data_IF_709116284081
#
_entry.id   IF_709116284081
#
_cell.length_a   1.000
_cell.length_b   1.000
_cell.length_c   1.000
_cell.angle_alpha   90.00
_cell.angle_beta   90.00
_cell.angle_gamma   90.00
#
_symmetry.space_group_name_H-M   'P 1'
#
loop_
_entity.id
_entity.type
_entity.pdbx_description
1 polymer ?
#
# COMPACT_ATOMS: atom_id res chain seq x y z
N UNK A 1 16.96 19.96 -13.63
CA UNK A 1 15.66 19.75 -14.33
C UNK A 1 14.91 19.52 -12.92
N UNK A 2 13.05 20.02 -13.55
CA UNK A 2 12.27 19.64 -12.26
C UNK A 2 11.42 18.57 -12.48
N UNK A 3 11.87 17.40 -11.13
CA UNK A 3 11.42 16.06 -10.52
C UNK A 3 10.40 16.72 -9.61
N UNK A 4 9.61 15.35 -9.63
CA UNK A 4 8.68 15.23 -8.46
C UNK A 4 9.56 13.99 -7.69
N UNK A 5 9.39 14.03 -6.11
CA UNK A 5 10.56 13.30 -5.16
C UNK A 5 9.26 12.92 -4.43
N UNK A 6 9.37 11.96 -3.90
CA UNK A 6 7.82 11.21 -2.62
C UNK A 6 8.76 9.94 -1.86
N UNK A 7 8.51 9.69 -0.89
CA UNK A 7 8.34 8.53 -0.28
C UNK A 7 7.12 7.98 0.25
N UNK A 8 7.06 6.74 -0.17
CA UNK A 8 5.85 5.58 0.24
C UNK A 8 6.20 4.25 1.44
N UNK A 9 5.10 4.17 2.18
CA UNK A 9 5.41 3.06 2.77
C UNK A 9 3.90 2.64 2.69
N UNK A 10 3.81 1.44 3.10
CA UNK A 10 2.37 0.59 3.15
C UNK A 10 2.37 -0.26 4.53
N UNK A 11 1.04 -1.20 5.00
CA UNK A 11 1.11 -2.07 5.61
C UNK A 11 2.13 -1.72 7.22
N UNK A 12 1.88 -0.54 7.84
CA UNK A 12 2.17 -1.05 8.90
C UNK A 12 1.62 -1.42 10.18
N UNK A 13 -0.01 -1.70 10.14
CA UNK A 13 -0.69 -1.92 11.25
C UNK A 13 -0.06 -2.02 12.52
N UNK A 14 0.00 -0.66 13.01
CA UNK A 14 0.56 -0.42 14.01
C UNK A 14 -0.19 -1.09 15.39
N UNK A 15 -1.63 -1.53 15.22
CA UNK A 15 -2.25 -1.67 16.62
C UNK A 15 -1.70 -3.50 16.58
N UNK A 16 -0.83 -4.46 15.58
CA UNK A 16 -0.87 -5.85 15.44
C UNK A 16 0.82 -6.20 16.32
N UNK A 17 1.76 -4.91 16.23
CA UNK A 17 3.14 -5.03 16.68
C UNK A 17 3.70 -4.33 17.93
N UNK A 18 4.67 -4.52 18.32
CA UNK A 18 4.91 -4.12 19.96
C UNK A 18 5.90 -3.09 19.10
N UNK A 19 6.60 -2.86 18.13
CA UNK A 19 7.36 -1.71 17.88
C UNK A 19 6.83 -0.97 16.58
N UNK A 20 5.34 -0.75 16.27
CA UNK A 20 5.17 0.01 14.90
C UNK A 20 5.28 1.48 15.32
N UNK A 21 5.32 2.18 16.70
CA UNK A 21 5.83 3.34 16.95
C UNK A 21 7.22 3.61 16.58
N UNK A 22 8.45 2.59 16.91
CA UNK A 22 9.62 3.08 16.70
C UNK A 22 9.65 2.64 14.86
N UNK A 23 9.03 1.86 14.74
CA UNK A 23 9.28 1.66 12.68
C UNK A 23 8.60 3.11 12.16
N UNK A 24 7.66 4.01 12.75
CA UNK A 24 7.17 5.54 12.12
C UNK A 24 8.13 5.74 12.62
N UNK A 25 8.16 6.39 14.09
CA UNK A 25 9.58 7.24 13.92
C UNK A 25 10.77 6.86 13.13
N UNK A 26 11.54 5.78 12.95
CA UNK A 26 12.40 5.62 12.24
C UNK A 26 12.33 5.95 10.70
N UNK A 27 11.29 6.03 10.27
CA UNK A 27 10.67 6.16 8.25
C UNK A 27 10.95 8.01 8.36
N UNK A 28 10.14 8.47 9.29
CA UNK A 28 10.09 9.74 9.45
C UNK A 28 11.50 10.60 9.80
N UNK A 29 12.44 10.37 10.45
CA UNK A 29 13.65 10.75 10.58
C UNK A 29 14.64 10.36 9.70
N UNK A 30 14.56 9.56 8.70
CA UNK A 30 15.35 9.32 7.82
C UNK A 30 15.17 9.95 6.40
N UNK A 31 13.17 9.79 6.20
CA UNK A 31 12.67 10.75 5.28
C UNK A 31 12.67 12.65 5.33
N UNK A 32 13.07 13.05 6.57
CA UNK A 32 13.43 14.29 6.84
C UNK A 32 14.71 14.79 6.46
N UNK A 33 15.57 13.37 6.18
CA UNK A 33 16.90 13.87 5.18
C UNK A 33 17.21 14.06 4.01
N UNK A 34 16.40 13.35 3.10
CA UNK A 34 15.84 13.34 1.85
C UNK A 34 14.96 15.02 1.70
N UNK A 35 15.49 15.32 0.43
CA UNK A 35 14.55 16.43 -0.18
C UNK A 35 13.51 15.90 -1.04
N UNK A 36 12.34 16.05 -0.16
CA UNK A 36 11.09 14.94 -0.49
C UNK A 36 9.83 16.04 -0.94
N UNK A 37 8.97 15.82 -1.82
CA UNK A 37 7.77 16.79 -1.66
C UNK A 37 6.59 16.38 -1.06
N UNK A 38 6.61 15.04 -0.92
CA UNK A 38 5.24 14.67 -0.06
C UNK A 38 5.35 13.12 0.66
N UNK A 39 4.28 12.60 1.74
CA UNK A 39 4.57 11.22 1.87
C UNK A 39 3.70 10.46 1.23
N UNK A 40 3.52 9.40 1.17
CA UNK A 40 2.18 8.51 0.78
C UNK A 40 2.35 7.39 1.69
N UNK A 41 1.58 6.56 2.36
CA UNK A 41 0.82 5.51 2.81
C UNK A 41 0.02 5.18 2.35
N UNK A 42 -0.01 3.54 1.92
CA UNK A 42 -0.43 3.17 1.05
C UNK A 42 -1.69 1.82 1.40
N UNK A 43 -2.35 2.26 2.75
CA UNK A 43 -3.71 1.18 3.57
C UNK A 43 -2.77 0.62 4.58
N UNK A 44 -4.03 0.12 5.35
CA UNK A 44 -3.32 -0.50 6.40
C UNK A 44 -2.30 0.27 7.90
N UNK A 45 -3.07 1.10 7.65
CA UNK A 45 -1.99 2.16 8.90
C UNK A 45 -2.01 1.45 10.14
N UNK A 46 -3.63 2.02 10.98
CA UNK A 46 -3.95 1.52 11.86
C UNK A 46 -5.35 1.43 12.70
N UNK A 47 -5.47 1.02 13.52
CA UNK A 47 -7.03 1.19 13.88
C UNK A 47 -7.33 2.67 14.00
N UNK A 48 -8.67 3.35 13.62
CA UNK A 48 -8.45 4.99 13.78
C UNK A 48 -9.25 5.10 15.02
N UNK A 49 -8.78 4.94 16.13
CA UNK A 49 -9.40 4.96 17.31
C UNK A 49 -8.46 6.51 17.89
N UNK A 50 -8.62 7.30 18.85
CA UNK A 50 -8.47 8.96 19.16
C UNK A 50 -7.02 8.82 19.76
N UNK A 51 -6.57 7.67 20.59
CA UNK A 51 -5.24 6.85 21.13
C UNK A 51 -3.95 6.66 20.29
N UNK A 52 -4.63 6.71 18.35
CA UNK A 52 -3.62 6.05 17.73
C UNK A 52 -3.35 7.89 16.70
N UNK A 53 -3.52 8.73 17.09
CA UNK A 53 -3.74 10.28 16.60
C UNK A 53 -2.57 10.60 16.41
N UNK A 54 -1.71 10.45 17.79
CA UNK A 54 0.11 10.75 17.50
C UNK A 54 0.52 10.19 15.95
N UNK A 55 0.16 9.10 15.57
CA UNK A 55 1.11 8.83 14.53
C UNK A 55 0.34 9.82 13.47
N UNK A 56 -0.43 10.50 13.08
CA UNK A 56 -0.70 11.51 12.03
C UNK A 56 0.03 13.19 12.71
N UNK A 57 0.09 12.98 14.14
CA UNK A 57 0.86 14.25 14.15
C UNK A 57 2.86 13.62 13.88
N UNK A 58 2.89 12.34 13.99
CA UNK A 58 4.19 12.29 13.83
C UNK A 58 4.83 12.19 12.31
N UNK A 59 3.75 11.67 11.20
CA UNK A 59 4.05 12.72 9.75
C UNK A 59 3.72 13.36 9.83
N UNK A 60 2.74 14.36 10.41
CA UNK A 60 2.13 16.61 10.04
C UNK A 60 4.41 16.50 10.31
N UNK A 61 4.52 15.85 11.57
CA UNK A 61 5.89 16.68 12.06
C UNK A 61 7.47 16.29 10.94
N UNK A 62 7.32 15.99 9.94
CA UNK A 62 8.07 15.86 8.55
C UNK A 62 7.53 16.98 8.19
N UNK A 63 6.71 17.92 8.06
CA UNK A 63 6.81 19.81 7.41
C UNK A 63 6.12 19.46 6.14
N UNK A 64 5.99 18.31 5.49
CA UNK A 64 5.89 18.65 4.44
C UNK A 64 3.96 17.74 4.22
N UNK A 65 3.27 17.70 2.73
CA UNK A 65 1.88 16.74 2.71
C UNK A 65 2.37 15.51 3.00
N UNK A 66 0.81 14.80 3.45
CA UNK A 66 1.32 13.09 3.33
C UNK A 66 -0.18 13.34 2.60
N UNK A 67 -0.28 11.95 1.94
CA UNK A 67 -1.42 11.32 1.02
C UNK A 67 -1.72 10.04 2.06
N UNK A 68 -3.10 9.22 1.54
CA UNK A 68 -3.13 8.60 2.22
C UNK A 68 -4.32 7.67 1.17
N UNK A 69 -3.91 6.45 1.20
CA UNK A 69 -4.82 5.23 0.70
C UNK A 69 -5.59 4.25 1.86
N UNK A 70 -6.82 4.03 1.60
CA UNK A 70 -7.47 3.08 2.82
C UNK A 70 -6.84 1.93 2.70
N UNK A 71 -6.78 1.05 3.20
CA UNK A 71 -6.34 -0.39 3.42
C UNK A 71 -7.86 -1.22 4.30
N UNK A 72 -7.68 -2.72 3.52
CA UNK A 72 -8.58 -3.57 4.48
C UNK A 72 -8.78 -3.19 6.33
N UNK A 73 -7.76 -3.64 6.63
CA UNK A 73 -7.53 -3.22 8.21
C UNK A 73 -7.80 -2.18 8.50
N UNK A 74 -7.51 -1.35 7.98
CA UNK A 74 -8.28 -0.07 8.24
C UNK A 74 -9.75 -0.06 8.96
N UNK A 75 -10.77 -0.38 8.69
CA UNK A 75 -11.66 -0.55 8.24
C UNK A 75 -12.29 -1.99 9.29
N UNK A 76 -11.34 -2.47 9.61
CA UNK A 76 -11.82 -3.73 10.99
C UNK A 76 -12.81 -3.52 11.82
N UNK A 77 -12.21 -2.63 12.84
CA UNK A 77 -13.24 -2.35 13.80
C UNK A 77 -14.58 -0.96 13.57
N UNK A 78 -14.27 -0.22 12.76
CA UNK A 78 -14.96 0.86 12.66
C UNK A 78 -15.41 1.18 11.10
N UNK A 79 -16.71 2.11 10.65
CA UNK A 79 -16.70 2.71 9.74
C UNK A 79 -15.88 3.26 8.92
N UNK A 80 -15.88 3.38 7.50
CA UNK A 80 -15.37 4.03 6.36
C UNK A 80 -15.23 5.48 6.58
N UNK A 81 -16.43 6.15 7.37
CA UNK A 81 -16.31 7.42 7.68
C UNK A 81 -15.63 8.01 8.60
N UNK A 82 -15.52 6.78 9.52
CA UNK A 82 -14.67 7.11 10.64
C UNK A 82 -12.84 7.22 10.01
N UNK A 83 -12.49 6.46 9.79
CA UNK A 83 -11.43 6.22 8.67
C UNK A 83 -10.67 7.49 8.26
N UNK A 84 -11.63 7.75 6.99
CA UNK A 84 -11.57 9.24 6.12
C UNK A 84 -11.54 10.07 7.51
N UNK A 85 -12.53 10.12 8.81
CA UNK A 85 -12.09 11.55 9.27
C UNK A 85 -10.73 11.36 10.04
N UNK A 86 -10.54 10.23 10.16
CA UNK A 86 -9.50 9.82 11.47
C UNK A 86 -7.69 10.01 10.35
N UNK A 87 -8.05 9.94 8.96
CA UNK A 87 -6.70 10.21 7.77
C UNK A 87 -6.89 11.70 7.82
N UNK A 88 -7.94 12.68 7.92
CA UNK A 88 -8.24 13.61 7.88
C UNK A 88 -8.32 13.74 5.93
N UNK A 89 -8.90 13.03 5.37
CA UNK A 89 -9.14 12.73 3.64
C UNK A 89 -10.35 13.37 3.58
N UNK A 90 -11.01 14.09 2.54
CA UNK A 90 -11.99 14.41 2.23
C UNK A 90 -12.99 13.25 1.30
N UNK A 91 -12.35 12.34 0.79
CA UNK A 91 -13.13 11.16 0.31
C UNK A 91 -12.26 10.02 0.04
N UNK A 92 -12.69 8.90 -0.11
CA UNK A 92 -11.47 7.19 0.01
C UNK A 92 -11.24 7.37 -1.27
N UNK A 93 -11.23 8.04 -2.45
CA UNK A 93 -10.33 8.20 -4.05
C UNK A 93 -10.29 9.28 -4.02
N UNK A 94 -9.44 10.05 -4.20
CA UNK A 94 -9.58 11.44 -5.31
C UNK A 94 -7.75 11.34 -5.86
N UNK A 95 -8.14 12.42 -6.20
CA UNK A 95 -6.79 12.85 -6.97
C UNK A 95 -5.70 14.25 -6.84
N UNK A 96 -4.55 13.99 -7.10
CA UNK A 96 -4.05 15.35 -7.08
C UNK A 96 -3.12 15.32 -8.27
N UNK A 97 -2.08 16.77 -8.31
CA UNK A 97 -1.78 17.30 -9.13
C UNK A 97 -0.19 17.61 -8.36
N UNK A 98 0.91 17.34 -9.13
CA UNK A 98 2.35 17.73 -9.14
C UNK A 98 3.13 17.81 -10.44
N UNK A 99 2.95 19.34 -10.41
CA UNK A 99 3.94 19.71 -12.17
C UNK A 99 2.84 18.77 -13.15
N UNK A 100 3.34 18.09 -14.33
CA UNK A 100 2.98 17.30 -15.06
C UNK A 100 2.41 15.82 -14.73
N UNK A 101 2.50 15.76 -13.36
CA UNK A 101 1.89 14.25 -12.35
C UNK A 101 0.67 14.38 -12.62
N UNK A 102 -0.33 13.67 -12.42
CA UNK A 102 -1.14 13.56 -11.74
C UNK A 102 -1.33 11.92 -11.16
N UNK A 103 -1.99 12.03 -9.67
CA UNK A 103 -1.62 11.14 -9.00
C UNK A 103 -3.22 10.80 -8.71
N UNK A 104 -3.48 9.36 -8.28
CA UNK A 104 -4.67 9.54 -8.61
C UNK A 104 -4.96 8.10 -7.34
N UNK A 105 -5.39 8.53 -6.57
CA UNK A 105 -5.99 7.40 -5.64
C UNK A 105 -6.83 7.01 -5.36
N UNK A 106 -6.81 5.23 -5.51
CA UNK A 106 -8.30 4.75 -5.75
C UNK A 106 -8.97 3.82 -4.26
N UNK A 107 -10.02 3.52 -3.85
CA UNK A 107 -10.39 2.77 -3.45
C UNK A 107 -10.80 1.50 -3.71
N UNK A 108 -9.90 0.08 -3.05
CA UNK A 108 -10.41 -0.97 -3.90
C UNK A 108 -10.88 -1.60 -2.36
N UNK A 109 -11.30 -1.39 -1.48
CA UNK A 109 -11.62 -2.07 -0.19
C UNK A 109 -13.29 -1.77 -0.23
N UNK A 110 -14.19 -2.47 -1.49
CA UNK A 110 -15.16 -3.14 -1.61
C UNK A 110 -15.52 -4.40 -1.84
N UNK A 111 -17.06 -4.75 -1.62
CA UNK A 111 -17.15 -5.96 -1.78
C UNK A 111 -18.52 -5.90 -2.92
N UNK A 112 -18.47 -6.39 -4.33
CA UNK A 112 -19.35 -6.70 -4.74
C UNK A 112 -20.51 -7.84 -4.81
N UNK A 113 -21.76 -6.90 -4.45
CA UNK A 113 -22.78 -8.36 -4.00
C UNK A 113 -23.94 -7.66 -5.10
N UNK A 114 -24.84 -8.36 -4.95
CA UNK A 114 -26.61 -8.67 -5.84
C UNK A 114 -26.51 -7.12 -6.00
N UNK A 115 -26.91 -6.11 -4.90
CA UNK A 115 -27.13 -5.26 -4.43
C UNK A 115 -26.31 -3.79 -5.16
N UNK A 116 -25.24 -4.44 -5.35
CA UNK A 116 -24.48 -3.61 -6.10
C UNK A 116 -23.03 -3.27 -4.83
N UNK A 117 -22.63 -2.30 -4.42
CA UNK A 117 -21.06 -2.18 -3.53
C UNK A 117 -21.02 -1.72 -2.59
N UNK A 118 -20.75 -3.14 -1.11
CA UNK A 118 -20.46 -2.40 -0.03
C UNK A 118 -18.93 -1.98 0.48
N UNK A 119 -18.31 -1.29 0.56
CA UNK A 119 -17.38 -0.84 1.55
C UNK A 119 -16.96 -2.02 2.41
N UNK A 120 -15.92 -2.55 2.92
CA UNK A 120 -15.32 -3.12 4.24
C UNK A 120 -15.61 -2.08 5.41
N UNK A 121 -15.72 -3.12 5.77
CA UNK A 121 -16.67 -2.91 7.67
C UNK A 121 -16.59 -3.85 8.48
N UNK A 122 -16.11 -3.81 9.42
CA UNK A 122 -15.88 -5.20 10.50
C UNK A 122 -15.63 -5.77 9.91
N UNK A 123 -14.84 -6.45 9.33
CA UNK A 123 -14.46 -7.44 8.47
C UNK A 123 -15.45 -8.42 7.79
N UNK A 124 -16.44 -7.65 6.95
CA UNK A 124 -17.05 -7.85 6.11
C UNK A 124 -16.62 -8.54 4.96
N UNK A 125 -15.11 -8.22 4.54
CA UNK A 125 -14.36 -9.15 3.66
C UNK A 125 -14.01 -10.76 4.00
N UNK A 126 -14.79 -11.32 4.72
CA UNK A 126 -14.17 -12.73 5.46
C UNK A 126 -13.77 -13.49 4.09
N UNK A 127 -12.80 -13.95 3.85
CA UNK A 127 -12.02 -14.56 2.63
C UNK A 127 -12.89 -16.30 3.05
N UNK A 128 -13.24 -16.70 4.01
CA UNK A 128 -14.28 -18.06 3.85
C UNK A 128 -15.65 -17.98 2.43
N UNK A 129 -16.14 -16.33 2.32
CA UNK A 129 -16.79 -16.45 1.53
C UNK A 129 -16.97 -15.76 0.40
N UNK A 130 -15.31 -16.12 -0.23
CA UNK A 130 -15.47 -15.68 -1.77
C UNK A 130 -15.13 -14.75 -1.86
N UNK A 131 -15.05 -13.74 -0.80
CA UNK A 131 -15.08 -12.44 -1.36
C UNK A 131 -14.00 -11.71 -1.68
N UNK A 132 -13.81 -10.95 -2.99
CA UNK A 132 -12.56 -10.44 -3.62
C UNK A 132 -12.90 -8.61 -3.36
N UNK A 133 -12.08 -8.17 -3.33
CA UNK A 133 -11.54 -6.79 -3.00
C UNK A 133 -11.90 -6.07 -4.76
N UNK A 134 -12.47 -5.37 -4.88
CA UNK A 134 -13.27 -4.84 -6.37
C UNK A 134 -13.25 -3.19 -5.98
N UNK A 135 -13.03 -2.54 -7.28
CA UNK A 135 -12.69 -1.07 -8.03
C UNK A 135 -14.73 -0.94 -8.32
N UNK A 136 -15.32 0.04 -7.55
CA UNK A 136 -16.95 0.47 -8.02
C UNK A 136 -17.12 0.34 -9.41
N UNK A 137 -18.05 0.54 -9.93
CA UNK A 137 -17.88 1.12 -11.30
C UNK A 137 -18.42 2.48 -11.11
N UNK A 138 -18.63 2.94 -10.65
CA UNK A 138 -18.83 4.51 -11.17
C UNK A 138 -17.10 4.63 -10.06
N UNK A 139 -16.36 4.19 -9.55
CA UNK A 139 -15.28 4.83 -9.36
C UNK A 139 -14.37 4.42 -10.41
N UNK A 140 -14.23 3.26 -11.44
CA UNK A 140 -14.01 2.85 -12.78
C UNK A 140 -14.14 3.67 -13.54
N UNK A 141 -15.28 4.35 -13.43
CA UNK A 141 -15.76 5.71 -14.22
C UNK A 141 -15.00 6.76 -13.71
N UNK A 142 -15.15 7.18 -12.67
CA UNK A 142 -14.14 8.36 -12.70
C UNK A 142 -12.89 8.25 -12.71
N UNK A 143 -12.58 6.94 -12.60
CA UNK A 143 -10.87 6.69 -13.13
C UNK A 143 -10.52 7.09 -14.47
N UNK A 144 -11.43 6.96 -15.22
CA UNK A 144 -11.44 6.76 -16.90
C UNK A 144 -11.40 8.53 -17.04
N UNK A 145 -12.08 9.39 -16.12
CA UNK A 145 -12.67 10.49 -16.57
C UNK A 145 -11.09 11.19 -15.55
N UNK A 146 -10.82 10.81 -14.80
CA UNK A 146 -9.60 11.10 -14.27
C UNK A 146 -8.33 11.06 -15.55
N UNK A 147 -7.98 9.59 -16.14
CA UNK A 147 -7.03 9.35 -17.12
C UNK A 147 -7.07 10.44 -18.25
N UNK A 148 -8.44 10.99 -18.72
CA UNK A 148 -8.28 11.54 -19.67
C UNK A 148 -8.67 12.81 -19.31
N UNK A 149 -8.16 13.43 -18.43
CA UNK A 149 -7.82 14.84 -18.24
C UNK A 149 -6.58 15.38 -18.32
N UNK A 150 -6.32 16.74 -18.29
CA UNK A 150 -5.08 17.25 -19.00
C UNK A 150 -3.91 17.32 -17.70
N UNK A 151 -3.31 16.04 -18.39
CA UNK A 151 -1.81 15.60 -17.39
C UNK A 151 -1.07 14.88 -18.74
N UNK A 152 0.34 15.07 -18.50
CA UNK A 152 1.52 14.24 -19.05
C UNK A 152 1.28 12.73 -18.51
N UNK A 153 1.33 12.29 -17.34
CA UNK A 153 1.39 11.70 -16.64
C UNK A 153 1.07 11.55 -15.55
N UNK A 154 0.58 9.74 -15.34
CA UNK A 154 0.12 9.35 -14.32
C UNK A 154 0.55 8.08 -13.67
N UNK A 155 -0.39 8.90 -11.70
CA UNK A 155 0.67 7.29 -11.34
C UNK A 155 -0.57 7.30 -10.30
N UNK A 156 -1.40 5.69 -10.60
CA UNK A 156 -2.48 5.24 -10.11
C UNK A 156 -1.93 4.68 -8.14
N UNK A 157 -2.63 4.90 -7.48
CA UNK A 157 -2.28 4.31 -5.83
C UNK A 157 -3.25 3.23 -5.35
N UNK A 158 -3.28 2.52 -5.19
CA UNK A 158 -4.54 1.65 -4.35
C UNK A 158 -3.84 0.93 -3.60
N UNK A 159 -4.82 -0.04 -2.60
CA UNK A 159 -4.06 -1.18 -1.46
C UNK A 159 -4.05 -2.27 -2.42
N UNK A 160 -4.97 -2.52 -2.81
CA UNK A 160 -4.67 -3.96 -3.64
C UNK A 160 -4.26 -3.82 -4.98
N UNK A 161 -3.85 -4.94 -5.52
CA UNK A 161 -3.05 -4.87 -6.65
C UNK A 161 -3.64 -4.77 -7.91
N UNK A 162 -3.49 -4.97 -8.92
CA UNK A 162 -4.03 -4.51 -10.14
C UNK A 162 -3.50 -5.89 -11.66
N UNK A 163 -2.60 -6.42 -10.72
CA UNK A 163 -1.53 -7.52 -11.59
C UNK A 163 -1.51 -8.95 -10.91
N UNK A 164 -1.43 -9.22 -9.65
CA UNK A 164 -1.38 -10.00 -8.48
C UNK A 164 -2.48 -11.20 -9.15
N UNK A 165 -2.00 -11.89 -9.75
CA UNK A 165 -3.18 -13.01 -10.18
C UNK A 165 -3.78 -13.82 -9.02
N UNK A 166 -2.39 -14.20 -8.04
CA UNK A 166 -2.85 -15.00 -6.86
C UNK A 166 -4.58 -14.90 -6.58
N UNK A 167 -4.77 -15.69 -5.89
CA UNK A 167 -6.38 -16.54 -5.62
C UNK A 167 -6.71 -15.18 -4.57
N UNK A 168 -7.93 -14.17 -4.69
CA UNK A 168 -8.27 -13.18 -3.83
C UNK A 168 -7.10 -11.94 -3.29
N UNK A 169 -6.26 -11.94 -4.29
CA UNK A 169 -4.96 -11.25 -3.71
C UNK A 169 -5.48 -9.72 -4.43
N UNK A 170 -5.27 -9.61 -5.57
CA UNK A 170 -5.54 -8.84 -6.46
C UNK A 170 -6.85 -8.18 -6.65
N UNK A 171 -7.50 -7.31 -7.01
CA UNK A 171 -8.93 -6.65 -7.27
C UNK A 171 -9.78 -7.35 -8.81
N UNK A 172 -10.55 -7.62 -7.97
CA UNK A 172 -11.57 -8.44 -9.27
C UNK A 172 -11.43 -7.94 -10.37
N UNK A 173 -11.43 -6.76 -10.91
CA UNK A 173 -12.08 -6.16 -12.22
C UNK A 173 -10.55 -5.67 -12.52
N UNK A 174 -9.57 -6.16 -12.07
CA UNK A 174 -7.98 -5.69 -12.57
C UNK A 174 -7.59 -5.81 -13.95
N UNK A 175 -8.48 -6.78 -14.77
CA UNK A 175 -8.15 -6.43 -15.98
C UNK A 175 -8.54 -5.51 -16.75
N UNK A 176 -9.79 -5.39 -16.40
CA UNK A 176 -10.76 -3.87 -16.94
C UNK A 176 -9.77 -2.85 -16.58
N UNK A 177 -9.51 -2.54 -15.49
CA UNK A 177 -8.65 -1.51 -15.46
C UNK A 177 -7.32 -1.67 -15.61
N UNK A 178 -6.06 -2.74 -16.07
CA UNK A 178 -5.25 -2.53 -17.00
C UNK A 178 -6.27 -2.78 -18.47
N UNK A 179 -6.27 -3.08 -19.36
CA UNK A 179 -7.35 -2.49 -20.35
C UNK A 179 -7.72 -1.18 -20.64
N UNK A 180 -7.92 -0.31 -19.53
CA UNK A 180 -8.38 0.97 -19.68
C UNK A 180 -6.69 1.67 -19.26
N UNK A 181 -6.11 1.69 -18.77
CA UNK A 181 -5.01 2.00 -18.85
C UNK A 181 -3.83 1.50 -20.09
N UNK A 182 -3.76 0.55 -20.77
CA UNK A 182 -3.60 0.59 -21.99
C UNK A 182 -3.81 0.93 -23.24
N UNK A 183 -5.45 1.50 -23.32
CA UNK A 183 -6.01 2.32 -23.96
C UNK A 183 -5.62 3.58 -23.99
N UNK A 184 -5.12 4.33 -22.58
CA UNK A 184 -5.04 5.67 -22.32
C UNK A 184 -3.27 5.41 -22.83
N UNK A 185 -2.75 4.89 -22.73
CA UNK A 185 -1.45 4.61 -23.18
C UNK A 185 -0.74 4.56 -24.53
N UNK A 186 -1.84 4.45 -25.15
CA UNK A 186 -2.16 4.37 -26.94
C UNK A 186 -2.60 5.49 -27.33
N UNK A 187 -2.69 6.57 -26.68
CA UNK A 187 -3.25 7.96 -26.95
C UNK A 187 -2.13 8.83 -26.86
N UNK A 188 -1.05 8.70 -26.53
CA UNK A 188 -0.33 8.90 -26.14
C UNK A 188 0.62 9.72 -24.70
N UNK A 189 -1.20 10.07 -23.79
CA UNK A 189 -0.61 9.60 -22.52
C UNK A 189 -0.22 8.58 -21.96
N UNK A 190 0.93 9.05 -20.46
CA UNK A 190 1.33 7.87 -20.06
C UNK A 190 1.27 7.22 -18.75
N UNK A 191 0.22 6.53 -18.30
CA UNK A 191 0.30 5.89 -17.31
C UNK A 191 1.53 5.37 -16.82
N UNK A 192 2.79 5.79 -15.67
CA UNK A 192 4.04 5.65 -15.96
C UNK A 192 4.03 4.09 -14.69
N UNK A 193 3.13 4.27 -13.63
CA UNK A 193 3.57 3.73 -12.30
C UNK A 193 2.12 3.16 -11.95
N UNK A 194 1.26 1.86 -11.59
CA UNK A 194 0.64 1.90 -10.12
C UNK A 194 1.58 1.16 -9.31
N UNK A 195 0.84 1.59 -8.06
CA UNK A 195 1.74 0.94 -6.49
C UNK A 195 0.83 0.75 -5.80
N UNK A 196 1.02 -0.61 -5.00
CA UNK A 196 0.17 -0.81 -4.33
C UNK A 196 0.92 -1.52 -3.22
N UNK A 197 0.31 -1.80 -2.19
CA UNK A 197 0.47 -2.16 -0.21
C UNK A 197 -0.42 -3.68 -0.05
N UNK A 198 -0.80 -4.42 0.91
CA UNK A 198 -1.64 -5.55 0.68
C UNK A 198 -0.98 -7.04 0.88
N UNK A 199 -0.05 -7.02 -0.13
CA UNK A 199 0.35 -8.61 0.15
C UNK A 199 1.51 -8.51 0.83
N UNK A 200 2.47 -7.91 1.61
CA UNK A 200 2.87 -8.39 2.74
C UNK A 200 4.18 -8.84 1.85
N UNK A 201 4.65 -8.66 0.42
CA UNK A 201 5.91 -8.90 -0.45
C UNK A 201 5.72 -7.84 -1.68
N UNK A 202 7.52 -7.77 -1.84
CA UNK A 202 7.69 -7.66 -3.09
C UNK A 202 7.30 -7.49 -4.33
N UNK A 203 7.20 -6.73 -5.18
CA UNK A 203 6.79 -7.20 -6.75
C UNK A 203 7.33 -5.84 -8.07
N UNK A 204 8.06 -5.82 -8.62
CA UNK A 204 8.19 -5.25 -9.68
C UNK A 204 7.89 -5.39 -11.11
N UNK A 205 7.00 -5.37 -11.69
CA UNK A 205 6.74 -5.91 -13.06
C UNK A 205 6.35 -4.72 -13.99
N UNK A 206 6.62 -4.69 -15.48
CA UNK A 206 6.35 -4.04 -16.20
C UNK A 206 5.38 -4.98 -17.17
N UNK A 207 4.21 -4.45 -17.37
CA UNK A 207 3.12 -5.24 -18.36
C UNK A 207 2.63 -3.63 -19.23
N UNK A 208 2.74 -4.02 -20.92
CA UNK A 208 2.63 -3.20 -21.08
C UNK A 208 3.70 -1.73 -21.54
N UNK A 209 2.86 -0.91 -21.26
CA UNK A 209 4.20 0.17 -21.30
C UNK A 209 3.93 0.71 -19.58
N UNK A 210 3.06 0.38 -18.28
CA UNK A 210 2.86 0.86 -17.44
C UNK A 210 4.03 -0.06 -16.11
N UNK A 211 4.70 0.24 -15.40
CA UNK A 211 5.45 -0.49 -14.05
C UNK A 211 4.28 -0.41 -12.91
N UNK A 212 3.78 -2.00 -12.36
CA UNK A 212 2.85 -2.23 -11.60
C UNK A 212 4.17 -2.50 -10.34
N UNK A 213 4.21 -1.92 -9.03
CA UNK A 213 4.70 -2.25 -7.78
C UNK A 213 4.06 -2.28 -6.65
N UNK A 214 4.34 -3.76 -6.27
CA UNK A 214 3.60 -4.20 -5.48
C UNK A 214 4.74 -3.84 -4.05
N UNK A 215 4.63 -2.83 -3.13
CA UNK A 215 5.27 -2.60 -2.39
C UNK A 215 5.59 -3.18 -0.82
N UNK A 216 6.19 -3.82 -0.57
CA UNK A 216 6.49 -4.86 0.57
C UNK A 216 6.25 -4.16 2.00
N UNK A 217 5.59 -4.47 2.99
CA UNK A 217 5.08 -4.01 4.14
C UNK A 217 6.24 -3.43 5.21
N UNK A 218 5.96 -2.11 5.27
CA UNK A 218 6.93 -1.32 6.35
C UNK A 218 7.53 -2.48 7.30
N UNK A 219 6.47 -3.39 7.95
CA UNK A 219 6.25 -4.04 9.18
C UNK A 219 6.64 -5.60 9.16
N UNK A 220 6.13 -6.60 8.52
CA UNK A 220 5.98 -7.49 8.68
C UNK A 220 5.49 -9.03 7.25
N UNK A 221 5.72 -10.00 7.49
CA UNK A 221 4.63 -10.78 6.61
C UNK A 221 3.44 -11.20 7.40
N UNK A 222 2.62 -11.89 7.06
CA UNK A 222 1.51 -12.48 7.59
C UNK A 222 0.93 -14.12 7.39
N UNK A 223 1.61 -14.91 8.10
CA UNK A 223 1.12 -16.30 7.39
C UNK A 223 0.12 -16.81 8.14
N UNK A 224 -0.25 -16.83 8.97
CA UNK A 224 -1.33 -17.02 9.79
C UNK A 224 -1.42 -18.30 10.97
N UNK A 225 -2.19 -18.65 11.05
CA UNK A 225 -1.83 -19.87 12.41
C UNK A 225 -1.59 -21.40 12.07
N UNK A 226 -0.91 -21.42 11.02
CA UNK A 226 -0.46 -22.77 11.02
C UNK A 226 0.85 -22.79 10.65
N UNK A 227 1.58 -21.56 10.66
CA UNK A 227 3.26 -21.61 11.49
C UNK A 227 3.05 -20.54 12.39
N UNK A 228 2.10 -20.37 13.40
CA UNK A 228 2.65 -20.31 14.86
C UNK A 228 3.86 -19.89 15.37
N UNK A 229 4.16 -19.39 16.22
CA UNK A 229 5.58 -19.23 16.67
C UNK A 229 5.60 -18.42 17.76
N UNK A 230 6.09 -18.51 19.23
CA UNK A 230 6.46 -17.84 20.24
C UNK A 230 8.00 -17.18 20.39
N UNK A 231 8.05 -16.04 19.61
CA UNK A 231 9.70 -15.40 20.23
C UNK A 231 9.60 -14.25 20.91
N UNK A 232 8.75 -13.92 21.10
CA UNK A 232 8.68 -12.69 22.29
C UNK A 232 8.12 -13.00 23.46
N UNK A 233 8.35 -12.58 24.50
CA UNK A 233 7.63 -12.80 26.37
C UNK A 233 6.61 -13.37 26.00
N UNK A 234 5.62 -13.57 26.88
CA UNK A 234 4.18 -14.20 26.80
C UNK A 234 3.51 -12.70 27.51
N UNK A 235 4.22 -11.90 27.56
CA UNK A 235 3.50 -10.68 28.68
C UNK A 235 3.03 -9.73 26.75
N UNK A 236 4.43 -9.83 25.61
CA UNK A 236 4.00 -9.29 24.85
C UNK A 236 3.44 -10.16 23.91
N UNK A 237 3.30 -11.45 23.84
CA UNK A 237 2.34 -11.88 23.21
C UNK A 237 0.55 -12.13 23.65
N UNK A 238 0.70 -11.55 24.78
CA UNK A 238 -0.99 -11.11 25.33
C UNK A 238 -1.37 -9.69 24.91
N UNK A 239 -0.54 -9.10 24.97
CA UNK A 239 -0.83 -7.54 24.43
C UNK A 239 -0.53 -7.43 22.72
N UNK A 240 -0.26 -8.04 21.94
CA UNK A 240 0.06 -8.38 20.43
C UNK A 240 -0.60 -10.32 20.28
N UNK A 241 -1.50 -10.52 20.36
CA UNK A 241 -1.99 -11.63 19.98
C UNK A 241 -1.79 -12.22 18.75
N UNK A 242 -1.56 -11.28 17.09
CA UNK A 242 -1.34 -11.66 16.10
C UNK A 242 0.15 -12.07 15.63
N UNK A 243 1.24 -11.40 16.88
CA UNK A 243 2.51 -11.74 16.96
C UNK A 243 3.23 -13.10 16.25
N UNK A 244 2.27 -14.03 16.93
CA UNK A 244 2.32 -15.75 16.57
C UNK A 244 2.39 -16.26 15.19
N UNK A 245 1.87 -15.16 14.24
CA UNK A 245 0.95 -15.28 13.08
C UNK A 245 2.30 -14.52 11.92
N UNK A 246 2.51 -13.44 12.70
CA UNK A 246 3.75 -12.63 12.04
C UNK A 246 4.91 -13.07 12.18
N UNK A 247 6.10 -12.80 11.01
CA UNK A 247 7.20 -12.72 10.61
C UNK A 247 7.67 -11.26 10.49
N UNK A 248 8.16 -10.53 11.25
CA UNK A 248 8.56 -9.33 11.48
C UNK A 248 9.37 -9.14 10.88
N UNK A 249 10.14 -7.55 10.23
CA UNK A 249 11.60 -7.17 10.06
C UNK A 249 11.62 -6.64 10.52
N UNK A 250 13.03 -6.74 10.92
CA UNK A 250 14.10 -5.90 11.72
C UNK A 250 13.86 -4.24 11.40
N UNK A 251 13.98 -3.98 10.22
CA UNK A 251 13.99 -2.55 9.74
C UNK A 251 12.91 -2.01 9.03
N UNK A 252 12.24 -1.38 9.18
CA UNK A 252 11.13 -0.55 8.36
C UNK A 252 11.54 -0.79 6.75
N UNK A 253 10.49 -0.72 5.81
CA UNK A 253 10.61 -0.80 4.72
C UNK A 253 10.00 0.41 3.97
N UNK A 254 10.23 0.58 3.14
CA UNK A 254 9.79 1.83 2.37
C UNK A 254 10.65 2.38 1.45
N UNK A 255 10.09 2.85 0.16
CA UNK A 255 10.58 3.43 -0.72
C UNK A 255 10.79 4.54 -1.08
N UNK A 256 11.95 5.38 -1.91
CA UNK A 256 11.91 6.56 -2.39
C UNK A 256 11.62 6.88 -3.99
N UNK A 257 10.94 7.14 -4.47
CA UNK A 257 10.35 7.84 -6.26
C UNK A 257 11.01 8.64 -6.71
N UNK A 258 11.71 8.76 -7.28
CA UNK A 258 11.87 10.28 -8.48
C UNK A 258 11.36 10.01 -9.77
N UNK A 259 10.28 11.29 -9.93
CA UNK A 259 9.84 11.13 -11.43
C UNK A 259 10.63 12.35 -12.17
N UNK A 260 11.11 12.18 -13.26
CA UNK A 260 11.71 13.29 -14.09
C UNK A 260 10.75 14.26 -14.57
N UNK A 261 10.75 15.47 -15.55
CA UNK A 261 9.77 15.95 -15.93
C UNK A 261 9.65 15.20 -17.46
N UNK A 262 10.76 14.34 -18.13
CA UNK A 262 10.23 13.78 -18.95
C UNK A 262 9.44 12.21 -19.07
N UNK A 263 9.19 11.78 -17.54
CA UNK A 263 8.71 10.55 -17.06
C UNK A 263 9.75 9.38 -17.11
N UNK A 264 10.85 9.68 -16.72
CA UNK A 264 11.80 8.45 -15.68
C UNK A 264 11.35 8.50 -14.65
N UNK A 265 11.40 7.14 -14.47
CA UNK A 265 11.25 6.59 -12.93
C UNK A 265 12.69 6.12 -12.31
N UNK A 266 13.14 6.70 -11.54
CA UNK A 266 14.14 6.00 -10.26
C UNK A 266 13.17 5.41 -8.78
N UNK A 267 13.39 4.18 -8.69
CA UNK A 267 12.93 3.77 -7.33
C UNK A 267 13.82 3.39 -6.50
N UNK A 268 14.23 4.34 -5.49
CA UNK A 268 14.93 3.70 -4.44
C UNK A 268 14.00 2.87 -3.31
N UNK A 269 14.52 1.78 -3.29
CA UNK A 269 13.96 0.38 -2.29
C UNK A 269 14.85 0.55 -1.37
N UNK A 270 14.37 -0.29 -0.30
CA UNK A 270 15.47 -0.92 0.72
C UNK A 270 15.87 -2.55 0.84
N UNK A 271 17.00 -2.92 1.37
CA UNK A 271 17.38 -4.04 1.85
C UNK A 271 16.92 -3.81 3.48
N UNK A 272 16.34 -4.89 4.17
CA UNK A 272 16.09 -5.08 5.27
C UNK A 272 16.76 -6.35 6.02
N UNK A 273 16.44 -7.08 7.17
CA UNK A 273 16.49 -8.41 7.62
C UNK A 273 15.42 -8.97 8.48
N UNK A 274 15.54 -9.71 8.63
CA UNK A 274 14.15 -10.73 9.45
C UNK A 274 14.36 -10.49 10.76
N UNK A 275 13.55 -10.19 11.86
CA UNK A 275 13.81 -10.23 13.35
C UNK A 275 13.29 -11.53 14.12
N UNK A 276 13.66 -11.88 15.14
CA UNK A 276 14.01 -13.27 15.77
C UNK A 276 13.97 -14.33 14.69
N UNK A 277 13.05 -14.44 13.88
CA UNK A 277 12.71 -15.62 13.12
C UNK A 277 12.90 -15.44 11.80
N UNK A 278 12.66 -16.93 10.75
CA UNK A 278 13.39 -16.47 9.65
C UNK A 278 11.40 -17.33 8.79
N UNK A 279 10.81 -16.78 7.42
CA UNK A 279 10.16 -17.59 6.79
C UNK A 279 10.68 -19.10 6.67
N UNK A 280 11.78 -19.55 6.24
CA UNK A 280 12.95 -20.62 6.25
C UNK A 280 12.87 -21.75 7.74
N UNK A 281 12.61 -20.83 8.81
CA UNK A 281 12.80 -21.83 10.37
C UNK A 281 11.83 -22.10 10.31
N UNK A 282 10.32 -21.67 9.46
CA UNK A 282 9.33 -22.10 9.82
C UNK A 282 9.08 -22.80 8.53
N UNK A 283 9.40 -23.13 7.83
CA UNK A 283 9.65 -24.64 7.20
C UNK A 283 9.06 -23.92 5.45
N UNK A 284 9.17 -22.54 5.16
CA UNK A 284 8.53 -21.53 3.97
C UNK A 284 9.67 -21.15 3.06
N UNK A 285 9.30 -21.34 1.76
CA UNK A 285 10.19 -20.35 1.01
C UNK A 285 10.62 -18.95 0.75
N UNK A 286 10.77 -18.40 -0.12
CA UNK A 286 10.89 -17.05 -0.17
C UNK A 286 9.93 -16.25 -1.26
N UNK A 287 8.59 -17.40 -1.70
CA UNK A 287 7.54 -16.69 -2.01
C UNK A 287 6.67 -16.80 -1.17
N UNK A 288 5.28 -16.07 -0.87
CA UNK A 288 4.28 -16.44 -0.63
C UNK A 288 3.34 -15.31 -1.02
N UNK A 289 1.99 -15.96 -1.23
CA UNK A 289 0.71 -15.45 -2.33
C UNK A 289 1.22 -14.81 -3.37
N UNK A 290 2.35 -15.19 -4.41
CA UNK A 290 2.47 -14.58 -5.65
C UNK A 290 3.30 -13.97 -5.11
N UNK A 291 4.18 -13.34 -4.00
CA UNK A 291 5.03 -12.42 -3.99
C UNK A 291 6.12 -13.04 -3.33
N UNK A 292 7.39 -11.99 -3.65
CA UNK A 292 9.06 -12.06 -2.82
C UNK A 292 8.87 -11.78 -1.18
N UNK A 293 8.75 -12.70 -0.45
CA UNK A 293 8.51 -12.16 0.82
C UNK A 293 10.20 -11.68 1.62
N UNK A 294 10.97 -11.90 0.89
CA UNK A 294 12.38 -11.09 1.39
C UNK A 294 12.34 -10.01 1.93
N UNK A 295 12.91 -9.44 3.19
CA UNK A 295 13.07 -8.32 3.60
C UNK A 295 12.82 -6.92 2.46
N UNK A 296 12.61 -6.94 1.71
CA UNK A 296 13.26 -5.70 0.64
C UNK A 296 12.30 -5.12 0.07
N UNK A 297 12.49 -4.02 -0.33
CA UNK A 297 12.15 -3.28 -1.48
C UNK A 297 12.52 -2.94 -2.80
N UNK A 298 12.20 -3.49 -4.08
CA UNK A 298 12.94 -3.48 -5.21
C UNK A 298 12.87 -2.31 -5.69
N UNK A 299 14.24 -1.67 -5.97
CA UNK A 299 14.58 -0.28 -7.04
C UNK A 299 14.42 -0.44 -8.62
N UNK A 300 14.35 0.26 -9.34
CA UNK A 300 14.49 0.31 -10.43
C UNK A 300 14.86 1.93 -11.50
N UNK A 301 15.41 2.19 -12.25
CA UNK A 301 15.57 2.94 -12.51
C UNK A 301 15.61 3.13 -14.32
N UNK A 302 14.30 3.60 -14.93
CA UNK A 302 14.14 3.76 -15.96
C UNK A 302 14.62 4.58 -16.82
N UNK A 303 15.54 5.18 -17.80
CA UNK A 303 16.07 6.18 -18.54
C UNK A 303 14.95 6.09 -19.69
#
# INVERSE_FOLDING_TARGET
MERVKFALFTDLHYDHIHDGHQRLENFVTNVRKIDIDFVIQLGDFCVPKDENRFLLDLLDSIGIPHYHVIGNHDSDLYSREKVIKFLKMDNSYYSFKKQKIKFIVLDTCFIKTDYGYEPYCKKNYDKTKDVYPVLPDYEFKWLEEQLTADSEYYIILSHHSFENEFTKRGVYNRFEIRDLINRINDTGKKVLLCVNGHDHGDSLEKIGQTYYFGLNSMSYIWFGPQYEHFCYSNEIHEQYPFLKDLVLYKDCLYAIITITEDGCIDIEGIRGHYQNITPKELGIGDMWNGRSILPIVSSLKVE
#
